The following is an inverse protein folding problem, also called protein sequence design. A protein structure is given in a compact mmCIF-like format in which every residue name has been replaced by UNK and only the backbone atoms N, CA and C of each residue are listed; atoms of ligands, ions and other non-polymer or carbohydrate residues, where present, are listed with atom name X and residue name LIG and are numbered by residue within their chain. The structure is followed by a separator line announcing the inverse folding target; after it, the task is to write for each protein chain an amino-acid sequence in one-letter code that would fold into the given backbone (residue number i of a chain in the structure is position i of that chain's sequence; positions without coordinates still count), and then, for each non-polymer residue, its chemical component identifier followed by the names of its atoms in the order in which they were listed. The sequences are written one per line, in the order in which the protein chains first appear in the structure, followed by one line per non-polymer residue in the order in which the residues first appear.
data_IF_858198677365
#
_entry.id   IF_858198677365
#
_cell.length_a   1.000
_cell.length_b   1.000
_cell.length_c   1.000
_cell.angle_alpha   90.00
_cell.angle_beta   90.00
_cell.angle_gamma   90.00
#
_symmetry.space_group_name_H-M   'P 1'
#
loop_
_entity.id
_entity.type
_entity.pdbx_description
1 polymer ?
#
# COMPACT_ATOMS: atom_id res chain seq x y z
N UNK A 1 -54.07 -7.69 -13.06
CA UNK A 1 -53.74 -8.50 -14.12
C UNK A 1 -51.74 -8.31 -13.85
N UNK A 2 -51.19 -9.26 -13.99
CA UNK A 2 -49.45 -8.88 -13.53
C UNK A 2 -49.29 -8.86 -15.16
N UNK A 3 -48.13 -7.37 -15.64
CA UNK A 3 -47.50 -7.32 -16.56
C UNK A 3 -46.15 -7.54 -16.28
N UNK A 4 -45.57 -8.49 -18.04
CA UNK A 4 -44.86 -9.44 -17.64
C UNK A 4 -43.45 -8.45 -18.03
N UNK A 5 -42.48 -9.46 -17.62
CA UNK A 5 -41.06 -9.01 -17.31
C UNK A 5 -40.16 -9.03 -18.45
N UNK A 6 -39.79 -7.95 -18.99
CA UNK A 6 -38.99 -7.70 -20.59
C UNK A 6 -37.69 -8.41 -20.46
N UNK A 7 -37.64 -9.41 -21.49
CA UNK A 7 -36.66 -10.65 -21.45
C UNK A 7 -34.98 -9.57 -22.11
N UNK A 8 -33.77 -9.56 -21.13
CA UNK A 8 -33.06 -8.87 -21.67
C UNK A 8 -31.84 -10.43 -22.42
N UNK A 9 -32.08 -10.21 -23.15
CA UNK A 9 -30.85 -11.55 -23.85
C UNK A 9 -29.57 -11.65 -23.57
N UNK A 10 -29.27 -12.94 -23.00
CA UNK A 10 -27.51 -13.57 -22.76
C UNK A 10 -27.02 -13.85 -23.66
N UNK A 11 -25.88 -12.64 -23.90
CA UNK A 11 -25.05 -12.74 -25.43
C UNK A 11 -24.52 -14.21 -24.84
N UNK A 12 -24.15 -15.12 -26.66
CA UNK A 12 -24.43 -16.36 -26.95
C UNK A 12 -22.99 -16.96 -26.61
N UNK A 13 -22.44 -17.96 -26.16
CA UNK A 13 -21.53 -18.86 -25.94
C UNK A 13 -20.70 -19.32 -27.20
N UNK A 14 -20.16 -18.35 -27.65
CA UNK A 14 -19.00 -18.76 -28.80
C UNK A 14 -18.31 -17.52 -29.17
N UNK A 15 -17.42 -17.69 -28.67
CA UNK A 15 -16.46 -16.64 -28.56
C UNK A 15 -15.18 -17.07 -27.69
N UNK A 16 -14.51 -18.27 -26.87
CA UNK A 16 -12.93 -18.60 -26.53
C UNK A 16 -12.75 -19.52 -27.25
N UNK A 17 -12.28 -19.60 -28.23
CA UNK A 17 -10.80 -19.98 -28.75
C UNK A 17 -9.78 -19.38 -27.88
N UNK A 18 -9.53 -20.05 -26.91
CA UNK A 18 -8.09 -19.81 -26.48
C UNK A 18 -6.78 -20.16 -27.48
N UNK A 19 -6.07 -19.15 -28.01
CA UNK A 19 -5.06 -19.01 -28.85
C UNK A 19 -3.90 -19.61 -27.81
N UNK A 20 -3.82 -21.04 -27.82
CA UNK A 20 -2.38 -21.55 -27.14
C UNK A 20 -1.51 -21.42 -27.71
N UNK A 21 -1.06 -20.07 -27.77
CA UNK A 21 0.56 -20.23 -28.12
C UNK A 21 1.33 -21.18 -27.66
N UNK A 22 2.13 -22.18 -27.84
CA UNK A 22 2.68 -23.65 -27.48
C UNK A 22 4.17 -22.28 -27.17
N UNK A 23 4.01 -21.78 -26.13
CA UNK A 23 5.53 -21.63 -24.99
C UNK A 23 6.61 -22.58 -25.03
N UNK A 24 7.55 -22.18 -25.64
CA UNK A 24 8.40 -23.41 -24.98
C UNK A 24 8.81 -23.70 -23.21
N UNK A 25 8.04 -25.17 -23.16
CA UNK A 25 8.91 -24.73 -21.74
C UNK A 25 9.32 -24.38 -20.92
N UNK A 26 8.61 -23.55 -20.36
CA UNK A 26 8.64 -23.46 -18.97
C UNK A 26 8.12 -23.88 -17.79
N UNK A 27 8.95 -24.52 -17.26
CA UNK A 27 9.01 -25.25 -15.77
C UNK A 27 7.84 -24.06 -14.75
N UNK A 28 6.92 -24.59 -14.90
CA UNK A 28 5.62 -24.05 -14.28
C UNK A 28 6.33 -24.06 -12.57
N UNK A 29 6.74 -22.89 -12.05
CA UNK A 29 7.36 -22.65 -10.45
C UNK A 29 5.90 -23.26 -9.72
N UNK A 30 6.56 -24.21 -9.20
CA UNK A 30 5.80 -24.22 -7.59
C UNK A 30 5.33 -22.68 -7.00
N UNK A 31 3.94 -23.18 -6.37
CA UNK A 31 3.56 -21.36 -5.44
C UNK A 31 4.63 -21.47 -4.45
N UNK A 32 5.59 -22.35 -3.83
CA UNK A 32 6.24 -22.51 -2.34
C UNK A 32 7.48 -21.71 -3.41
N UNK A 33 7.93 -21.98 -4.07
CA UNK A 33 9.21 -21.49 -4.77
C UNK A 33 8.66 -20.25 -5.26
N UNK A 34 7.42 -20.10 -5.81
CA UNK A 34 7.57 -18.69 -5.91
C UNK A 34 7.26 -17.60 -4.78
N UNK A 35 6.81 -18.10 -3.67
CA UNK A 35 6.52 -17.60 -2.34
C UNK A 35 8.51 -16.94 -2.10
N UNK A 36 8.89 -18.40 -2.01
CA UNK A 36 10.84 -17.82 -1.72
C UNK A 36 11.46 -16.91 -2.46
N UNK A 37 10.70 -16.98 -3.58
CA UNK A 37 11.56 -16.25 -4.56
C UNK A 37 11.39 -14.51 -4.48
N UNK A 38 10.02 -14.13 -3.67
CA UNK A 38 9.11 -13.17 -3.73
C UNK A 38 10.08 -12.48 -2.91
N UNK A 39 10.63 -13.35 -1.50
CA UNK A 39 11.08 -13.11 -0.18
C UNK A 39 12.35 -12.86 -0.59
N UNK A 40 12.82 -13.51 -1.16
CA UNK A 40 14.69 -13.29 -1.63
C UNK A 40 14.20 -11.96 -2.48
N UNK A 41 13.36 -11.86 -3.53
CA UNK A 41 13.86 -10.54 -4.34
C UNK A 41 13.47 -9.23 -3.59
N UNK A 42 12.32 -9.50 -2.65
CA UNK A 42 12.49 -8.22 -1.66
C UNK A 42 13.45 -7.75 -0.51
N UNK A 43 14.26 -8.97 0.11
CA UNK A 43 15.22 -8.54 0.64
C UNK A 43 16.58 -8.03 -0.30
N UNK A 44 17.03 -8.88 -1.39
CA UNK A 44 17.84 -8.16 -1.88
C UNK A 44 17.94 -7.06 -2.50
N UNK A 45 16.12 -6.82 -2.95
CA UNK A 45 15.56 -5.08 -3.41
C UNK A 45 15.84 -4.17 -2.24
N UNK A 46 15.78 -4.30 -1.11
CA UNK A 46 16.00 -3.73 0.41
C UNK A 46 16.89 -3.66 0.90
N UNK A 47 17.95 -4.89 1.07
CA UNK A 47 19.28 -4.91 1.69
C UNK A 47 20.10 -3.96 2.00
N UNK A 48 19.89 -3.43 3.07
CA UNK A 48 21.86 -2.29 3.64
C UNK A 48 22.76 -3.09 3.27
N UNK A 49 23.51 -2.63 2.66
CA UNK A 49 24.06 -1.10 2.55
C UNK A 49 23.07 -0.30 1.01
N UNK A 50 22.05 -1.13 0.23
CA UNK A 50 21.97 -0.55 -0.76
C UNK A 50 21.15 0.82 -0.09
N UNK A 51 21.34 2.24 -0.91
CA UNK A 51 20.65 3.53 -0.57
C UNK A 51 18.87 3.60 -1.18
N UNK A 52 18.54 4.12 -0.48
CA UNK A 52 17.17 4.52 -0.51
C UNK A 52 16.52 4.80 -1.55
N UNK A 53 17.48 5.61 -2.57
CA UNK A 53 17.05 6.09 -4.36
C UNK A 53 17.14 4.95 -5.03
N UNK A 54 17.73 3.35 -4.62
CA UNK A 54 18.01 2.71 -5.27
C UNK A 54 17.03 1.77 -5.62
N UNK A 55 15.95 1.79 -4.56
CA UNK A 55 14.70 0.73 -4.52
C UNK A 55 13.74 1.48 -5.48
N UNK A 56 13.56 0.71 -6.61
CA UNK A 56 12.65 0.39 -7.45
C UNK A 56 11.32 0.39 -6.86
N UNK A 57 10.31 1.47 -6.29
CA UNK A 57 9.14 1.34 -5.17
C UNK A 57 7.96 0.22 -5.90
N UNK A 58 7.90 0.44 -7.45
CA UNK A 58 6.55 -0.03 -8.05
C UNK A 58 6.90 -1.67 -7.82
N UNK A 59 8.21 -2.10 -8.50
CA UNK A 59 8.51 -3.34 -9.03
C UNK A 59 8.56 -4.03 -7.13
N UNK A 60 8.81 -3.79 -6.53
CA UNK A 60 8.93 -4.31 -5.12
C UNK A 60 7.76 -4.07 -4.03
N UNK A 61 6.62 -3.25 -4.52
CA UNK A 61 5.24 -3.73 -4.03
C UNK A 61 4.61 -4.50 -4.94
N UNK A 62 5.22 -4.78 -6.46
CA UNK A 62 4.77 -6.02 -6.88
C UNK A 62 5.47 -7.48 -6.42
N UNK A 63 6.30 -6.99 -5.64
CA UNK A 63 6.71 -8.66 -5.10
C UNK A 63 6.34 -8.64 -3.87
N UNK A 64 5.74 -7.72 -3.40
CA UNK A 64 5.20 -8.21 -2.01
C UNK A 64 3.38 -8.64 -2.22
N UNK A 65 2.82 -7.94 -3.53
CA UNK A 65 1.79 -8.40 -4.06
C UNK A 65 2.22 -9.80 -3.98
N UNK A 66 3.14 -10.18 -5.42
CA UNK A 66 3.63 -11.68 -5.62
C UNK A 66 3.25 -12.61 -4.38
N UNK A 67 4.06 -12.50 -3.45
CA UNK A 67 4.15 -13.22 -2.30
C UNK A 67 2.81 -13.32 -1.43
N UNK A 68 1.92 -12.42 -1.61
CA UNK A 68 0.58 -12.62 -0.67
C UNK A 68 0.02 -13.88 -1.34
N UNK A 69 -0.37 -13.70 -2.82
CA UNK A 69 -1.40 -14.14 -3.64
C UNK A 69 -1.17 -15.56 -3.63
N UNK A 70 0.78 -15.85 -3.52
CA UNK A 70 1.07 -17.05 -3.71
C UNK A 70 1.07 -17.76 -2.16
N UNK A 71 1.02 -16.92 -1.30
CA UNK A 71 0.70 -17.83 0.20
C UNK A 71 -1.12 -18.10 -0.06
N UNK A 72 -1.50 -16.91 0.02
CA UNK A 72 -3.32 -17.26 0.02
C UNK A 72 -3.95 -18.18 -0.95
N UNK A 73 -2.92 -18.50 -2.47
CA UNK A 73 -2.80 -19.74 -2.89
C UNK A 73 -2.70 -21.05 -2.18
N UNK A 74 -1.63 -21.02 -1.49
CA UNK A 74 -1.00 -22.23 -0.78
C UNK A 74 -2.39 -22.35 0.20
N UNK A 75 -2.50 -21.85 1.00
CA UNK A 75 -3.35 -22.13 1.79
C UNK A 75 -4.75 -22.66 1.34
N UNK A 76 -5.29 -21.88 0.16
CA UNK A 76 -6.45 -22.72 -0.44
C UNK A 76 -6.38 -23.58 -0.73
N UNK A 77 -5.05 -24.17 -1.29
CA UNK A 77 -5.33 -25.61 -1.87
C UNK A 77 -5.10 -26.49 -0.41
N UNK A 78 -4.32 -25.91 0.64
CA UNK A 78 -4.35 -27.03 1.78
C UNK A 78 -5.89 -27.40 2.82
N UNK A 79 -6.66 -25.81 2.63
CA UNK A 79 -7.80 -26.10 2.71
C UNK A 79 -8.61 -26.97 1.56
N UNK A 80 -8.78 -27.08 0.52
CA UNK A 80 -9.27 -27.21 -0.37
C UNK A 80 -8.67 -28.97 0.03
N UNK A 81 -7.79 -29.48 0.17
CA UNK A 81 -7.12 -30.93 0.46
C UNK A 81 -8.11 -31.44 1.55
N UNK A 82 -8.02 -30.54 2.75
CA UNK A 82 -8.97 -30.60 3.66
C UNK A 82 -10.51 -30.85 3.74
N UNK A 83 -10.86 -30.36 2.76
CA UNK A 83 -12.07 -30.65 2.36
C UNK A 83 -12.73 -31.39 1.06
N UNK A 84 -11.81 -32.19 0.58
CA UNK A 84 -11.92 -32.67 -0.71
C UNK A 84 -13.11 -33.68 -0.93
N UNK A 85 -14.00 -33.46 -0.02
CA UNK A 85 -15.17 -34.60 -0.26
C UNK A 85 -16.08 -33.41 -0.60
N UNK A 86 -15.73 -32.14 -0.83
CA UNK A 86 -16.97 -31.23 -1.55
C UNK A 86 -16.25 -30.25 -2.30
N UNK A 87 -16.74 -30.66 -3.84
CA UNK A 87 -16.84 -29.60 -5.23
C UNK A 87 -15.14 -29.26 -5.30
N UNK A 88 -14.51 -29.83 -6.57
CA UNK A 88 -13.24 -29.49 -7.30
C UNK A 88 -14.00 -28.35 -8.29
N UNK A 89 -13.43 -26.66 -8.22
CA UNK A 89 -13.74 -26.03 -9.30
C UNK A 89 -11.93 -25.20 -9.21
N UNK A 90 -11.30 -26.04 -9.81
CA UNK A 90 -9.93 -25.11 -9.98
C UNK A 90 -9.81 -24.02 -11.15
N UNK A 91 -9.96 -22.72 -10.46
CA UNK A 91 -9.23 -21.70 -11.74
C UNK A 91 -7.36 -21.80 -11.38
N UNK A 92 -6.78 -22.10 -12.37
CA UNK A 92 -5.69 -21.78 -12.15
C UNK A 92 -4.85 -20.38 -12.82
N UNK A 93 -4.90 -19.55 -11.78
CA UNK A 93 -4.15 -18.14 -12.26
C UNK A 93 -2.50 -18.20 -12.14
N UNK A 94 -1.89 -17.52 -13.96
CA UNK A 94 -0.34 -17.63 -13.96
C UNK A 94 0.04 -16.77 -12.90
N UNK A 95 0.95 -16.66 -12.14
CA UNK A 95 1.34 -15.96 -11.43
C UNK A 95 2.93 -15.20 -11.59
N UNK A 96 3.55 -15.74 -13.06
CA UNK A 96 4.38 -15.01 -13.67
C UNK A 96 3.93 -13.90 -14.42
N UNK A 97 2.61 -13.75 -14.86
CA UNK A 97 2.48 -12.60 -15.74
C UNK A 97 2.05 -11.09 -15.76
N UNK A 98 1.40 -10.98 -14.00
CA UNK A 98 0.92 -9.73 -12.98
C UNK A 98 1.59 -8.86 -13.43
N UNK A 99 2.99 -9.45 -12.62
CA UNK A 99 3.89 -8.14 -12.60
C UNK A 99 4.55 -7.48 -13.83
N UNK A 100 4.71 -8.31 -15.06
CA UNK A 100 5.11 -7.43 -15.91
C UNK A 100 3.96 -6.87 -17.04
N UNK A 101 2.69 -7.56 -16.90
CA UNK A 101 1.52 -6.37 -16.93
C UNK A 101 1.17 -5.44 -16.09
N UNK A 102 1.27 -5.57 -15.13
CA UNK A 102 1.49 -4.24 -13.78
C UNK A 102 2.23 -2.99 -14.48
N UNK A 103 3.34 -3.60 -14.68
CA UNK A 103 4.58 -2.31 -15.17
C UNK A 103 3.83 -1.58 -16.21
N UNK A 104 3.66 -2.32 -17.44
CA UNK A 104 3.29 -1.86 -19.07
C UNK A 104 2.18 -0.91 -19.06
N UNK A 105 1.20 -1.82 -17.56
CA UNK A 105 0.17 -0.65 -17.55
C UNK A 105 0.29 0.78 -16.82
N UNK A 106 1.40 0.84 -16.07
CA UNK A 106 1.78 2.19 -15.62
C UNK A 106 1.95 2.80 -16.88
N UNK A 107 2.98 2.01 -17.41
CA UNK A 107 3.54 2.96 -18.90
C UNK A 107 2.30 3.27 -19.99
N UNK A 108 1.46 2.78 -20.13
CA UNK A 108 0.15 3.08 -20.79
C UNK A 108 -0.52 4.31 -20.33
N UNK A 109 -0.54 4.18 -18.99
CA UNK A 109 -1.03 5.46 -17.92
C UNK A 109 -0.63 6.53 -18.27
N UNK A 110 0.85 6.35 -18.30
CA UNK A 110 1.66 8.11 -17.91
C UNK A 110 1.33 8.58 -19.78
N UNK A 111 1.73 7.34 -20.67
CA UNK A 111 1.38 8.06 -21.85
C UNK A 111 0.37 8.49 -22.24
N UNK A 112 -0.68 7.99 -21.93
CA UNK A 112 -2.34 9.11 -21.80
C UNK A 112 -2.60 10.04 -21.38
N UNK A 113 -1.80 10.01 -19.87
CA UNK A 113 -1.43 11.32 -19.11
C UNK A 113 -0.56 12.22 -20.12
N UNK A 114 0.37 12.37 -20.85
CA UNK A 114 0.95 12.88 -21.79
C UNK A 114 0.34 13.49 -22.96
N UNK A 115 -0.83 12.43 -23.24
CA UNK A 115 -1.48 12.94 -24.64
C UNK A 115 -2.70 14.08 -23.94
N UNK A 116 -3.44 13.57 -23.22
CA UNK A 116 -4.22 14.59 -22.35
C UNK A 116 -2.95 16.06 -21.80
N UNK A 117 -2.48 15.82 -21.42
CA UNK A 117 -1.77 17.28 -20.93
C UNK A 117 -0.98 18.18 -22.45
N UNK A 118 -1.20 17.60 -23.35
CA UNK A 118 -0.55 18.31 -24.35
C UNK A 118 -1.84 18.97 -25.34
N UNK A 119 -3.39 17.76 -25.27
CA UNK A 119 -4.34 18.67 -25.81
C UNK A 119 -4.70 19.37 -24.78
N UNK A 120 -4.75 19.19 -23.66
CA UNK A 120 -4.82 20.39 -23.18
C UNK A 120 -3.64 21.62 -22.76
N UNK A 121 -2.29 21.62 -22.99
CA UNK A 121 -1.77 22.74 -23.40
C UNK A 121 -1.64 23.41 -24.62
N UNK A 122 -2.19 23.00 -25.80
CA UNK A 122 -2.90 23.57 -26.96
C UNK A 122 -4.39 24.17 -26.90
N UNK A 123 -4.44 23.83 -25.77
CA UNK A 123 -5.77 24.72 -25.71
C UNK A 123 -6.05 25.83 -25.40
N UNK A 124 -4.74 26.27 -24.22
CA UNK A 124 -4.62 27.19 -23.58
C UNK A 124 -3.55 28.23 -24.54
N UNK A 125 -2.65 27.80 -25.73
CA UNK A 125 -1.87 28.16 -26.62
C UNK A 125 -3.03 28.80 -27.18
N UNK A 126 -3.83 28.01 -27.88
CA UNK A 126 -4.30 28.76 -28.92
C UNK A 126 -5.56 29.83 -28.08
N UNK A 127 -5.75 30.20 -27.21
CA UNK A 127 -6.41 31.41 -26.60
C UNK A 127 -5.61 32.63 -26.23
N UNK A 128 -4.66 32.21 -26.51
CA UNK A 128 -3.40 33.37 -25.95
C UNK A 128 -2.11 33.79 -26.89
N UNK A 129 -1.94 33.19 -28.08
CA UNK A 129 -0.61 33.49 -29.15
C UNK A 129 -0.33 34.79 -29.02
N UNK A 130 -0.77 35.94 -28.42
CA UNK A 130 -0.11 37.57 -28.68
C UNK A 130 0.01 37.98 -26.72
N UNK A 131 -0.47 37.13 -25.85
CA UNK A 131 -0.04 37.16 -24.62
C UNK A 131 0.68 36.58 -23.88
N UNK A 132 0.76 35.34 -23.96
CA UNK A 132 1.83 34.45 -23.48
C UNK A 132 3.15 34.25 -23.57
N UNK A 133 3.81 34.82 -24.63
CA UNK A 133 4.78 34.76 -24.50
C UNK A 133 5.64 35.77 -23.86
N UNK A 134 4.77 37.17 -24.13
CA UNK A 134 5.33 38.38 -23.50
C UNK A 134 5.32 38.30 -21.95
N UNK A 135 4.24 37.97 -21.43
CA UNK A 135 4.04 37.28 -20.11
C UNK A 135 5.12 36.75 -19.36
N UNK A 136 5.86 35.82 -19.75
CA UNK A 136 6.96 34.56 -20.11
C UNK A 136 8.07 35.44 -19.75
N UNK A 137 8.42 36.15 -20.71
CA UNK A 137 9.63 36.84 -20.28
C UNK A 137 9.84 38.24 -19.53
N UNK A 138 8.40 38.64 -18.77
CA UNK A 138 8.42 39.85 -18.65
C UNK A 138 8.43 39.31 -16.74
N UNK A 139 8.21 38.28 -16.15
CA UNK A 139 8.01 37.89 -14.74
C UNK A 139 9.42 37.52 -14.05
N UNK A 140 9.58 38.00 -12.69
CA UNK A 140 10.59 38.24 -11.78
C UNK A 140 10.75 36.55 -11.24
N UNK A 141 11.92 35.78 -11.26
CA UNK A 141 12.18 34.81 -11.03
C UNK A 141 11.97 34.30 -9.44
N UNK A 142 11.15 35.47 -8.61
CA UNK A 142 10.14 35.30 -7.61
C UNK A 142 8.74 34.70 -7.55
N UNK A 143 8.14 34.96 -8.81
CA UNK A 143 6.71 35.43 -8.71
C UNK A 143 6.34 33.71 -9.56
N UNK A 144 6.81 32.97 -10.14
CA UNK A 144 6.73 31.37 -11.10
C UNK A 144 5.63 31.18 -10.29
N UNK A 145 4.66 31.47 -9.49
CA UNK A 145 3.41 30.86 -9.37
C UNK A 145 2.32 31.52 -9.16
N UNK A 146 1.51 31.74 -10.06
CA UNK A 146 0.26 33.14 -9.98
C UNK A 146 -0.80 31.70 -10.07
N UNK A 147 -1.10 31.09 -8.43
CA UNK A 147 -2.37 30.11 -8.51
C UNK A 147 -3.67 30.54 -9.05
N UNK A 148 -3.95 31.93 -9.27
CA UNK A 148 -5.17 32.68 -10.16
C UNK A 148 -6.04 31.79 -10.63
N UNK A 149 -5.28 30.69 -11.51
CA UNK A 149 -5.83 29.73 -12.38
C UNK A 149 -5.89 28.20 -12.10
N UNK A 150 -5.69 28.58 -11.00
CA UNK A 150 -5.01 26.65 -10.61
C UNK A 150 -6.79 26.22 -9.90
N UNK A 151 -7.71 26.92 -9.87
CA UNK A 151 -9.20 26.30 -9.33
C UNK A 151 -10.45 26.70 -10.04
N UNK A 152 -10.23 27.74 -11.25
CA UNK A 152 -11.34 28.36 -12.36
C UNK A 152 -11.68 27.65 -13.31
N UNK A 153 -11.46 26.64 -14.00
CA UNK A 153 -11.72 25.71 -15.33
C UNK A 153 -11.84 24.08 -14.65
N UNK A 154 -12.69 23.54 -14.69
CA UNK A 154 -13.34 22.70 -15.14
C UNK A 154 -13.53 22.82 -16.86
N UNK A 155 -12.46 22.45 -17.66
CA UNK A 155 -12.84 21.93 -18.79
C UNK A 155 -13.56 20.39 -19.09
N UNK A 156 -14.67 20.39 -19.47
CA UNK A 156 -15.01 19.23 -19.28
C UNK A 156 -14.90 18.79 -20.88
N UNK A 157 -14.28 17.92 -20.81
CA UNK A 157 -14.07 17.25 -22.54
C UNK A 157 -15.14 16.30 -23.30
N UNK A 158 -15.77 16.73 -24.50
CA UNK A 158 -16.15 15.93 -24.96
C UNK A 158 -15.65 15.16 -26.36
N UNK A 159 -15.24 13.78 -25.94
CA UNK A 159 -14.91 12.86 -27.31
C UNK A 159 -15.23 13.09 -28.42
N UNK A 160 -14.94 12.76 -29.87
CA UNK A 160 -14.62 11.07 -30.12
C UNK A 160 -13.32 10.82 -31.12
N UNK A 161 -12.92 10.28 -32.57
CA UNK A 161 -11.91 9.30 -32.01
C UNK A 161 -10.70 9.56 -33.08
N UNK A 162 -9.93 9.13 -33.13
CA UNK A 162 -8.95 8.52 -33.78
C UNK A 162 -7.44 9.18 -33.29
N UNK A 163 -6.32 7.90 -33.09
CA UNK A 163 -5.55 7.79 -32.85
C UNK A 163 -4.29 8.21 -33.78
N UNK A 164 -3.51 8.77 -33.98
CA UNK A 164 -2.09 8.13 -34.20
C UNK A 164 -0.99 7.73 -33.35
N UNK A 165 -0.17 6.87 -33.83
CA UNK A 165 0.90 6.25 -33.35
C UNK A 165 1.67 7.80 -33.33
N UNK A 166 2.87 7.88 -32.41
CA UNK A 166 4.05 8.48 -32.74
C UNK A 166 4.86 8.47 -31.07
N UNK A 167 6.33 9.14 -31.58
CA UNK A 167 7.40 8.14 -30.61
C UNK A 167 8.10 8.41 -29.12
N UNK A 168 9.42 7.69 -28.90
CA UNK A 168 9.70 8.12 -27.22
C UNK A 168 10.21 9.37 -27.01
N UNK A 169 9.98 9.78 -25.76
CA UNK A 169 9.99 10.92 -24.76
C UNK A 169 11.64 11.38 -25.07
N UNK A 170 11.22 12.83 -25.81
CA UNK A 170 12.57 13.80 -25.89
C UNK A 170 12.74 14.91 -25.15
N UNK A 171 13.85 15.44 -25.12
CA UNK A 171 14.16 16.75 -24.27
C UNK A 171 13.83 17.72 -24.24
N UNK A 172 12.76 18.03 -25.13
CA UNK A 172 11.79 19.12 -25.56
C UNK A 172 10.23 18.58 -24.90
N UNK A 173 9.94 17.58 -24.49
CA UNK A 173 9.20 16.62 -23.35
C UNK A 173 9.03 17.51 -22.14
N UNK A 174 10.29 17.06 -21.84
CA UNK A 174 10.31 17.52 -20.38
C UNK A 174 10.11 18.86 -20.20
N UNK A 175 10.82 19.89 -20.74
CA UNK A 175 10.74 21.46 -20.54
C UNK A 175 9.38 21.80 -20.71
N UNK A 176 8.29 21.50 -21.23
CA UNK A 176 6.88 21.94 -21.04
C UNK A 176 6.23 21.40 -19.71
N UNK A 177 6.57 20.46 -19.16
CA UNK A 177 6.17 19.91 -17.90
C UNK A 177 6.70 20.89 -16.72
N UNK A 178 7.95 21.59 -16.95
CA UNK A 178 8.48 22.28 -15.72
C UNK A 178 7.44 23.62 -16.15
N UNK A 179 7.21 23.86 -17.06
CA UNK A 179 6.51 25.25 -17.05
C UNK A 179 5.38 25.36 -16.94
N UNK A 180 4.45 24.04 -16.30
CA UNK A 180 3.00 24.50 -16.44
C UNK A 180 2.21 22.83 -15.69
N UNK A 181 2.93 22.55 -14.56
CA UNK A 181 3.16 21.64 -13.64
C UNK A 181 1.74 21.37 -12.47
N UNK A 182 1.08 22.49 -12.60
CA UNK A 182 -0.76 22.46 -12.27
C UNK A 182 -1.22 21.67 -13.50
N UNK A 183 -1.09 22.27 -14.87
CA UNK A 183 -1.94 20.78 -16.14
C UNK A 183 -1.26 19.85 -16.02
N UNK A 184 -0.11 19.30 -16.05
CA UNK A 184 0.11 17.90 -15.80
C UNK A 184 -0.48 17.51 -14.58
N UNK A 185 -0.89 17.93 -13.01
CA UNK A 185 -1.33 17.51 -12.19
C UNK A 185 -2.98 17.25 -12.51
N UNK A 186 -3.80 18.28 -13.34
CA UNK A 186 -5.09 18.16 -13.95
C UNK A 186 -5.18 16.67 -14.46
N UNK A 187 -4.08 16.81 -15.71
CA UNK A 187 -3.71 15.84 -17.36
C UNK A 187 -3.85 14.44 -16.18
N UNK A 188 -3.09 14.24 -15.17
CA UNK A 188 -3.06 12.96 -14.39
C UNK A 188 -4.30 12.64 -13.54
N UNK A 189 -5.38 14.28 -12.66
CA UNK A 189 -6.44 13.49 -12.28
C UNK A 189 -7.31 13.03 -13.57
N UNK A 190 -7.92 13.38 -14.89
CA UNK A 190 -8.55 13.19 -15.49
C UNK A 190 -8.24 11.45 -16.21
N UNK A 191 -7.14 11.35 -16.47
CA UNK A 191 -6.54 9.73 -16.98
C UNK A 191 -7.31 9.31 -15.65
N UNK A 192 -6.09 9.09 -14.41
CA UNK A 192 -6.81 8.19 -13.03
C UNK A 192 -8.06 8.19 -13.01
N UNK A 193 -8.64 9.63 -12.63
CA UNK A 193 -10.10 9.25 -11.60
C UNK A 193 -11.27 9.75 -12.99
N UNK A 194 -11.10 10.32 -14.23
CA UNK A 194 -12.26 10.12 -15.11
C UNK A 194 -12.00 9.52 -16.13
N UNK A 195 -11.54 9.15 -16.76
CA UNK A 195 -11.00 8.24 -18.03
C UNK A 195 -10.73 6.70 -17.29
N UNK A 196 -9.84 6.09 -16.25
CA UNK A 196 -10.05 4.90 -15.87
C UNK A 196 -10.79 4.45 -14.37
N UNK A 197 -11.19 5.36 -13.62
CA UNK A 197 -11.95 5.28 -12.92
C UNK A 197 -11.67 4.73 -11.60
N UNK A 198 -10.33 5.31 -11.50
CA UNK A 198 -9.90 4.57 -10.35
C UNK A 198 -10.21 5.36 -8.87
N UNK A 199 -10.84 4.65 -7.66
CA UNK A 199 -11.30 5.01 -6.60
C UNK A 199 -10.59 4.51 -5.39
N UNK A 200 -10.85 5.75 -4.61
CA UNK A 200 -10.65 5.11 -2.96
C UNK A 200 -11.53 4.08 -2.83
N UNK A 201 -11.09 2.79 -1.74
CA UNK A 201 -11.72 1.98 -1.54
C UNK A 201 -13.06 2.82 -0.13
N UNK A 202 -14.12 1.92 -0.30
CA UNK A 202 -14.82 2.28 1.39
C UNK A 202 -15.27 0.92 2.46
N UNK A 203 -14.34 0.44 1.47
CA UNK A 203 -14.15 -1.30 2.43
C UNK A 203 -12.40 -0.82 3.12
N UNK A 204 -12.97 -1.24 4.75
CA UNK A 204 -11.60 -1.45 5.67
C UNK A 204 -10.84 -2.95 5.53
N UNK A 205 -10.01 -3.10 5.92
CA UNK A 205 -9.95 -4.33 6.64
C UNK A 205 -9.75 -5.82 5.13
N UNK A 206 -9.69 -5.27 3.59
CA UNK A 206 -9.10 -6.13 2.35
C UNK A 206 -7.46 -5.70 2.35
N UNK A 207 -6.77 -6.74 2.96
CA UNK A 207 -5.21 -6.75 2.85
C UNK A 207 -4.79 -6.31 1.16
N UNK A 208 -5.56 -6.92 0.37
CA UNK A 208 -5.22 -7.22 -1.36
C UNK A 208 -5.82 -5.55 -1.71
N UNK A 209 -6.24 -4.57 -0.97
CA UNK A 209 -6.42 -3.21 -1.26
C UNK A 209 -5.13 -2.51 -0.73
N UNK A 210 -4.58 -2.67 -0.20
CA UNK A 210 -3.07 -2.12 -0.01
C UNK A 210 -1.94 -2.18 -1.41
N UNK A 211 -2.26 -3.27 -2.23
CA UNK A 211 -1.60 -3.52 -3.50
C UNK A 211 -2.09 -2.77 -4.70
N UNK A 212 -1.16 -2.48 -5.85
CA UNK A 212 -0.75 -1.80 -5.96
C UNK A 212 -1.57 -2.81 -7.71
N UNK A 213 -1.35 -3.94 -7.77
CA UNK A 213 -1.86 -4.60 -8.44
C UNK A 213 -3.07 -4.81 -8.71
N UNK A 214 -3.90 -5.10 -7.45
CA UNK A 214 -5.23 -5.31 -7.05
C UNK A 214 -6.51 -3.60 -7.61
N UNK A 215 -5.22 -2.67 -7.63
CA UNK A 215 -5.72 -1.41 -7.70
C UNK A 215 -5.48 -1.29 -9.22
N UNK A 216 -4.73 -1.79 -10.03
CA UNK A 216 -4.92 -1.40 -11.48
C UNK A 216 -5.84 -2.43 -12.16
N UNK A 217 -6.23 -3.66 -11.57
CA UNK A 217 -7.18 -4.39 -12.26
C UNK A 217 -8.55 -4.30 -11.87
N UNK A 218 -8.94 -3.91 -10.56
CA UNK A 218 -10.09 -3.45 -10.17
C UNK A 218 -10.56 -2.14 -9.98
N UNK A 219 -9.81 -1.25 -10.26
CA UNK A 219 -10.05 0.52 -10.05
C UNK A 219 -10.26 0.72 -8.77
N UNK A 220 -9.76 -0.09 -7.66
CA UNK A 220 -10.57 0.43 -6.10
C UNK A 220 -8.68 -0.18 -5.13
N UNK A 221 -8.83 0.93 -4.25
CA UNK A 221 -7.46 0.54 -3.51
C UNK A 221 -7.28 1.25 -2.13
N UNK A 222 -6.18 1.29 -1.37
CA UNK A 222 -6.11 1.76 0.03
C UNK A 222 -5.78 3.70 -0.32
N UNK A 223 -5.72 4.12 0.49
CA UNK A 223 -4.70 5.40 0.71
C UNK A 223 -3.04 5.40 0.22
N UNK A 224 -2.33 4.69 0.45
CA UNK A 224 -1.12 4.19 0.42
C UNK A 224 -0.66 3.40 -0.97
N UNK A 225 -1.93 2.45 -2.00
CA UNK A 225 -1.73 2.02 -2.65
C UNK A 225 -2.32 3.50 -4.29
N UNK A 226 -3.36 3.85 -3.74
CA UNK A 226 -3.40 5.30 -4.74
C UNK A 226 -2.50 6.20 -4.59
N UNK A 227 -1.65 6.84 -3.51
CA UNK A 227 -0.63 7.23 -3.50
C UNK A 227 0.58 6.79 -4.10
N UNK A 228 0.87 5.84 -4.24
CA UNK A 228 2.00 4.51 -5.31
C UNK A 228 1.71 5.26 -6.62
N UNK A 229 0.55 4.70 -6.52
CA UNK A 229 0.02 4.77 -8.14
C UNK A 229 0.22 6.13 -8.66
N UNK A 230 -0.36 7.13 -7.88
CA UNK A 230 0.18 8.43 -8.35
C UNK A 230 1.50 8.85 -8.62
N UNK A 231 2.08 8.45 -7.56
CA UNK A 231 3.72 8.81 -7.64
C UNK A 231 4.42 8.22 -8.53
N UNK A 232 3.92 6.99 -9.31
CA UNK A 232 4.78 6.37 -9.87
C UNK A 232 4.30 7.71 -11.73
N UNK A 233 3.12 7.33 -11.44
CA UNK A 233 2.93 8.07 -13.14
C UNK A 233 3.64 9.94 -13.34
N UNK A 234 3.42 10.00 -12.07
CA UNK A 234 4.47 11.30 -12.03
C UNK A 234 5.64 11.26 -12.30
N UNK A 235 6.05 10.39 -11.64
CA UNK A 235 7.95 10.03 -12.15
C UNK A 235 7.89 9.72 -13.19
N UNK A 236 6.76 8.98 -14.18
CA UNK A 236 6.74 8.50 -15.15
C UNK A 236 6.98 9.86 -16.26
N UNK A 237 5.72 10.62 -16.15
CA UNK A 237 5.34 11.77 -17.08
C UNK A 237 6.48 12.99 -16.63
N UNK A 238 7.44 12.61 -15.20
CA UNK A 238 8.20 13.93 -15.48
C UNK A 238 8.13 15.04 -14.21
N UNK A 239 6.99 14.44 -13.78
CA UNK A 239 6.47 15.56 -12.31
C UNK A 239 7.05 14.97 -11.52
N UNK A 240 8.37 15.53 -10.66
CA UNK A 240 8.95 15.28 -9.68
C UNK A 240 8.28 15.68 -8.44
N UNK A 241 7.73 14.69 -7.91
CA UNK A 241 7.13 14.19 -6.63
C UNK A 241 8.05 13.36 -5.49
N UNK A 242 7.56 13.69 -4.11
CA UNK A 242 7.44 13.30 -2.76
C UNK A 242 6.62 12.54 -2.56
N UNK A 243 6.65 11.48 -1.81
CA UNK A 243 5.35 10.98 -1.17
C UNK A 243 5.09 11.08 0.45
N UNK A 244 4.32 10.94 1.60
CA UNK A 244 4.25 10.81 2.72
C UNK A 244 3.31 9.98 3.16
N UNK A 245 3.51 9.08 3.51
CA UNK A 245 2.21 7.87 4.58
C UNK A 245 1.98 9.04 6.01
N UNK A 246 1.10 9.02 6.10
CA UNK A 246 0.69 9.61 7.07
C UNK A 246 -0.36 8.36 7.94
N UNK A 247 0.06 8.18 9.22
CA UNK A 247 -0.17 6.66 9.98
C UNK A 247 -0.60 7.11 11.40
N UNK A 248 -1.73 7.30 11.37
CA UNK A 248 -2.28 7.45 13.21
C UNK A 248 -3.02 6.27 13.58
N UNK A 249 -3.99 6.57 14.97
CA UNK A 249 -4.89 5.10 15.39
C UNK A 249 -5.72 5.77 14.47
N UNK A 250 -6.35 6.44 13.79
CA UNK A 250 -7.53 6.74 13.09
C UNK A 250 -7.55 7.12 11.45
N UNK A 251 -6.73 6.23 11.45
CA UNK A 251 -5.82 5.38 9.90
C UNK A 251 -5.12 5.65 8.86
N UNK A 252 -5.07 5.38 7.71
CA UNK A 252 -3.96 5.98 6.78
C UNK A 252 -4.02 6.37 6.09
N UNK A 253 -3.31 7.27 5.95
CA UNK A 253 -3.22 8.77 4.68
C UNK A 253 -2.11 8.47 3.86
N UNK A 254 -2.26 9.82 3.00
CA UNK A 254 -0.90 9.46 1.58
C UNK A 254 -1.54 11.16 1.09
N UNK A 255 -0.02 12.04 1.40
CA UNK A 255 0.15 13.04 0.70
C UNK A 255 1.20 13.27 -0.29
N UNK A 256 0.93 14.12 -1.20
CA UNK A 256 2.38 14.21 -2.02
C UNK A 256 2.65 15.53 -2.05
N UNK A 257 4.15 16.11 -2.25
CA UNK A 257 4.87 17.14 -2.81
C UNK A 257 5.39 17.15 -4.01
N UNK A 258 4.58 17.99 -4.84
CA UNK A 258 5.55 18.74 -6.19
C UNK A 258 7.00 19.56 -5.22
N UNK A 259 8.00 18.76 -5.49
CA UNK A 259 9.63 18.58 -4.97
C UNK A 259 10.55 19.85 -6.02
N UNK A 260 10.25 19.47 -6.97
CA UNK A 260 10.76 21.04 -8.04
C UNK A 260 10.55 21.96 -8.36
N UNK A 261 8.97 21.55 -8.01
CA UNK A 261 7.70 22.51 -8.60
C UNK A 261 6.61 23.15 -7.00
N UNK A 262 7.01 23.13 -6.09
CA UNK A 262 6.12 23.53 -5.35
C UNK A 262 5.10 24.35 -4.86
N UNK A 263 4.15 24.13 -4.99
CA UNK A 263 2.56 24.67 -5.44
C UNK A 263 2.73 25.71 -4.11
N UNK A 264 2.41 26.92 -4.26
CA UNK A 264 3.08 28.16 -3.60
C UNK A 264 2.00 29.22 -3.29
N UNK A 265 0.86 29.44 -3.02
CA UNK A 265 -0.43 30.62 -2.53
C UNK A 265 -0.09 31.36 -1.62
N UNK A 266 -0.25 32.75 -1.81
CA UNK A 266 0.01 33.80 -1.07
C UNK A 266 1.16 32.96 0.16
N UNK A 267 2.39 32.16 0.24
CA UNK A 267 3.33 31.76 1.28
C UNK A 267 2.89 30.60 1.43
N UNK A 268 1.76 29.88 1.32
CA UNK A 268 0.75 28.87 1.99
C UNK A 268 1.53 27.61 0.86
N UNK A 269 1.89 26.55 1.29
CA UNK A 269 2.32 25.55 0.16
C UNK A 269 1.28 24.49 0.37
N UNK A 270 0.79 23.79 -0.99
CA UNK A 270 -0.08 22.76 -0.94
C UNK A 270 0.19 21.52 -1.28
N UNK A 271 -0.11 20.26 -0.78
CA UNK A 271 -0.04 19.50 -1.65
C UNK A 271 -0.76 18.48 -2.23
N UNK A 272 -0.85 17.45 -2.92
CA UNK A 272 -1.55 16.63 -3.37
C UNK A 272 -2.49 15.94 -2.69
N UNK A 273 -3.76 15.05 -2.98
CA UNK A 273 -4.39 14.26 -2.43
C UNK A 273 -4.63 12.96 -2.90
N UNK A 274 -3.88 11.91 -3.31
CA UNK A 274 -4.22 10.76 -4.26
C UNK A 274 -5.62 10.06 -3.51
N UNK A 275 -6.06 10.61 -2.51
CA UNK A 275 -6.61 9.67 -2.00
C UNK A 275 -8.10 10.52 -2.38
N UNK A 276 -8.03 11.75 -2.32
CA UNK A 276 -9.11 12.51 -2.58
C UNK A 276 -9.20 12.80 -4.00
N UNK A 277 -9.06 12.36 -4.95
CA UNK A 277 -8.93 12.59 -6.29
C UNK A 277 -8.01 13.30 -7.06
N UNK A 278 -6.68 13.46 -6.63
CA UNK A 278 -5.79 14.81 -6.70
C UNK A 278 -6.17 15.80 -6.12
N UNK A 279 -7.24 16.50 -5.58
CA UNK A 279 -7.41 17.67 -5.15
C UNK A 279 -6.20 18.31 -3.97
N UNK A 280 -5.98 19.43 -3.99
CA UNK A 280 -5.05 20.07 -3.30
C UNK A 280 -5.27 20.83 -1.86
N UNK A 281 -4.28 20.07 -1.08
CA UNK A 281 -4.77 20.46 0.62
C UNK A 281 -3.83 21.00 0.93
N UNK A 282 -4.20 22.20 1.66
CA UNK A 282 -2.43 23.34 2.53
C UNK A 282 -2.25 22.80 3.44
N UNK A 283 -0.83 22.25 3.14
CA UNK A 283 0.09 22.03 4.31
C UNK A 283 -0.41 22.54 5.49
N UNK A 284 -0.51 23.47 5.97
CA UNK A 284 -1.24 23.96 7.46
C UNK A 284 -2.51 23.21 7.99
N UNK A 285 -3.48 22.79 7.19
CA UNK A 285 -4.70 22.09 7.26
C UNK A 285 -4.06 20.98 7.48
N UNK A 286 -3.24 20.27 6.88
CA UNK A 286 -2.88 18.82 7.00
C UNK A 286 -2.16 18.84 8.46
N UNK A 287 -1.54 19.51 8.75
CA UNK A 287 -1.19 19.70 9.59
C UNK A 287 -1.75 19.76 11.20
N UNK A 288 -2.59 20.40 10.64
CA UNK A 288 -3.59 21.04 12.03
C UNK A 288 -4.55 19.29 11.93
N UNK A 289 -4.97 18.74 10.86
CA UNK A 289 -5.78 17.90 10.89
C UNK A 289 -5.30 16.90 12.06
N UNK A 290 -3.93 16.29 11.61
CA UNK A 290 -3.54 15.08 12.14
C UNK A 290 -2.38 15.62 13.14
N UNK A 291 -2.68 16.93 13.59
CA UNK A 291 -2.11 16.78 14.87
C UNK A 291 -0.12 17.30 15.01
N UNK A 292 0.03 16.96 13.51
CA UNK A 292 1.37 17.04 12.92
C UNK A 292 2.21 18.52 13.06
N UNK A 293 3.40 18.74 13.44
CA UNK A 293 4.26 19.68 13.51
C UNK A 293 4.27 19.99 12.03
N UNK A 294 4.68 21.45 11.89
CA UNK A 294 5.13 21.48 10.09
C UNK A 294 6.55 20.42 10.00
N UNK A 295 7.47 20.23 10.87
CA UNK A 295 8.98 19.63 10.74
C UNK A 295 8.67 17.94 10.60
N UNK A 296 7.59 17.72 10.97
CA UNK A 296 7.27 16.17 11.28
C UNK A 296 7.01 15.88 9.52
N UNK A 297 6.17 16.76 8.73
CA UNK A 297 5.81 16.55 7.67
C UNK A 297 6.50 17.14 6.84
N UNK A 298 7.21 15.62 6.07
CA UNK A 298 8.78 15.74 5.25
C UNK A 298 7.91 14.48 3.99
N UNK A 299 9.11 14.65 2.83
CA UNK A 299 8.93 13.45 1.80
C UNK A 299 10.13 11.97 2.92
N UNK A 300 9.32 11.34 2.99
CA UNK A 300 9.24 9.45 3.40
C UNK A 300 10.41 9.21 1.82
N UNK A 301 10.84 8.44 2.80
CA UNK A 301 11.88 7.02 2.14
C UNK A 301 10.86 6.26 1.46
N UNK A 302 11.52 5.67 0.26
CA UNK A 302 10.67 4.07 -0.02
C UNK A 302 11.00 3.20 0.57
N UNK A 303 11.77 3.34 1.15
CA UNK A 303 11.89 1.87 2.70
C UNK A 303 10.19 2.60 3.51
N UNK A 304 10.06 3.90 4.10
CA UNK A 304 8.94 4.33 4.46
C UNK A 304 7.36 4.15 3.90
N UNK A 305 7.53 4.67 2.77
CA UNK A 305 6.37 4.24 1.81
C UNK A 305 6.23 2.70 1.67
N UNK A 306 7.04 1.33 1.58
CA UNK A 306 6.93 0.10 1.54
C UNK A 306 6.46 -0.21 2.98
N UNK A 307 7.66 0.15 4.16
CA UNK A 307 6.42 -0.07 5.40
C UNK A 307 5.13 0.35 5.75
N UNK A 308 4.76 1.37 4.80
CA UNK A 308 3.57 1.96 4.98
C UNK A 308 2.67 1.15 4.73
N UNK A 309 2.63 0.20 3.01
CA UNK A 309 1.86 -0.74 2.79
C UNK A 309 2.07 -1.83 3.90
N UNK A 310 3.10 -2.66 4.24
CA UNK A 310 2.76 -3.49 4.91
C UNK A 310 2.18 -3.24 6.38
N UNK A 311 1.98 -1.57 7.31
CA UNK A 311 1.72 -1.52 7.92
C UNK A 311 -0.12 -1.72 7.44
N UNK A 312 -0.54 -1.18 6.78
CA UNK A 312 -2.04 -1.63 6.38
C UNK A 312 -2.31 -3.13 6.34
N UNK A 313 -1.87 -3.76 5.69
CA UNK A 313 -1.84 -5.02 5.51
C UNK A 313 -1.71 -5.74 6.98
N UNK A 314 -0.71 -5.68 7.61
CA UNK A 314 -1.11 -6.16 9.03
C UNK A 314 -1.97 -5.78 9.76
N UNK A 315 -2.69 -4.57 9.72
CA UNK A 315 -3.27 -3.78 10.33
C UNK A 315 -4.54 -4.63 10.30
N UNK A 316 -4.96 -5.05 8.58
CA UNK A 316 -6.02 -5.76 7.85
C UNK A 316 -6.11 -7.55 8.11
N UNK A 317 -4.68 -7.72 8.61
CA UNK A 317 -4.44 -9.21 8.93
C UNK A 317 -5.11 -9.68 9.96
N UNK A 318 -4.20 -8.69 10.87
CA UNK A 318 -4.81 -8.72 12.48
C UNK A 318 -6.09 -8.63 12.58
N UNK A 319 -6.82 -7.40 12.49
CA UNK A 319 -8.32 -7.62 12.46
C UNK A 319 -8.59 -8.66 12.08
N UNK A 320 -8.60 -9.46 11.24
CA UNK A 320 -9.20 -10.68 10.54
C UNK A 320 -9.04 -11.30 11.30
N UNK A 321 -7.24 -11.50 11.95
CA UNK A 321 -7.03 -12.68 13.01
C UNK A 321 -7.76 -12.75 14.59
N UNK A 322 -8.14 -11.40 14.49
CA UNK A 322 -8.99 -11.59 15.85
C UNK A 322 -10.40 -10.81 16.01
N UNK A 323 -11.20 -11.59 14.88
CA UNK A 323 -12.34 -11.28 14.32
C UNK A 323 -12.76 -9.70 14.64
N UNK A 324 -11.71 -9.09 15.08
CA UNK A 324 -12.70 -7.11 15.22
C UNK A 324 -13.01 -6.57 14.04
N UNK A 325 -13.35 -5.38 14.00
CA UNK A 325 -13.79 -4.52 13.14
C UNK A 325 -12.72 -3.79 12.90
N UNK A 326 -12.60 -4.28 10.96
CA UNK A 326 -11.12 -2.65 10.53
C UNK A 326 -11.34 -1.76 10.44
N UNK A 327 -13.03 -1.37 10.58
CA UNK A 327 -12.75 0.33 10.60
C UNK A 327 -11.76 1.10 11.46
N UNK A 328 -11.25 2.02 11.13
CA UNK A 328 -9.43 2.92 11.98
C UNK A 328 -10.39 3.10 13.27
N UNK A 329 -11.97 3.54 13.38
CA UNK A 329 -12.12 4.13 15.00
C UNK A 329 -12.42 2.78 15.53
N UNK A 330 -13.12 1.61 15.28
CA UNK A 330 -12.79 0.53 15.89
C UNK A 330 -12.11 -0.77 15.72
N UNK A 331 -11.05 -0.51 15.35
CA UNK A 331 -9.83 -0.93 14.77
C UNK A 331 -9.04 -1.51 16.62
N UNK A 332 -8.93 -3.02 17.07
CA UNK A 332 -8.29 -3.08 18.12
C UNK A 332 -6.93 -3.06 18.14
N UNK A 333 -6.26 -2.01 18.93
CA UNK A 333 -4.97 -1.58 18.68
C UNK A 333 -4.03 -3.22 19.03
N UNK A 334 -2.59 -2.89 18.04
CA UNK A 334 -1.85 -3.89 18.03
C UNK A 334 -0.56 -4.09 19.24
N UNK A 335 -0.96 -3.99 20.80
CA UNK A 335 -0.43 -2.94 21.93
C UNK A 335 -0.51 -4.25 23.09
N UNK A 336 0.34 -4.15 23.86
CA UNK A 336 0.74 -5.11 25.02
C UNK A 336 -0.56 -5.68 25.66
N UNK A 337 -1.53 -4.83 25.73
CA UNK A 337 -2.97 -4.85 26.88
C UNK A 337 -3.76 -5.88 25.84
N UNK A 338 -3.66 -5.31 24.62
CA UNK A 338 -4.59 -5.96 24.04
C UNK A 338 -3.88 -7.63 23.48
N UNK A 339 -2.81 -7.93 23.10
CA UNK A 339 -2.34 -8.96 22.87
C UNK A 339 -2.06 -9.74 24.42
N UNK A 340 -1.93 -9.26 25.37
CA UNK A 340 -2.00 -10.00 26.93
C UNK A 340 -3.45 -10.84 27.53
N UNK A 341 -4.55 -9.54 26.92
CA UNK A 341 -5.92 -10.11 27.45
C UNK A 341 -6.74 -10.97 26.34
N UNK A 342 -5.89 -11.11 25.03
CA UNK A 342 -6.52 -11.70 24.15
C UNK A 342 -6.64 -13.81 24.56
N UNK A 343 -7.77 -13.97 24.41
CA UNK A 343 -7.99 -15.48 24.36
C UNK A 343 -7.53 -16.04 22.75
N UNK A 344 -6.24 -16.92 22.43
CA UNK A 344 -6.55 -16.99 21.29
C UNK A 344 -6.69 -18.51 20.75
N UNK A 345 -8.01 -18.85 20.21
CA UNK A 345 -8.36 -20.04 19.32
C UNK A 345 -7.47 -20.22 18.57
N UNK A 346 -6.56 -21.06 18.91
CA UNK A 346 -5.64 -21.89 17.86
C UNK A 346 -6.11 -23.13 16.79
N UNK A 347 -7.34 -23.00 17.31
CA UNK A 347 -8.07 -23.96 16.24
C UNK A 347 -8.70 -23.35 15.15
N UNK A 348 -9.11 -21.59 15.05
CA UNK A 348 -9.01 -21.04 13.89
C UNK A 348 -7.98 -21.37 12.57
N UNK A 349 -8.30 -21.94 11.81
CA UNK A 349 -7.19 -22.07 10.50
C UNK A 349 -7.38 -20.71 9.88
N UNK A 350 -8.25 -20.30 9.98
CA UNK A 350 -8.37 -18.75 8.87
C UNK A 350 -7.67 -17.86 10.08
N UNK A 351 -8.12 -17.96 11.04
CA UNK A 351 -7.46 -16.51 12.59
C UNK A 351 -6.16 -17.21 12.07
N UNK A 352 -5.44 -18.31 12.55
CA UNK A 352 -3.99 -18.62 12.08
C UNK A 352 -3.38 -17.94 11.13
N UNK A 353 -3.88 -18.32 9.95
CA UNK A 353 -3.35 -17.79 8.71
C UNK A 353 -3.22 -16.69 8.91
N UNK A 354 -4.02 -15.49 8.87
CA UNK A 354 -4.00 -14.48 8.90
C UNK A 354 -3.10 -13.49 9.80
N UNK A 355 -2.87 -14.29 10.81
CA UNK A 355 -1.96 -13.78 12.17
C UNK A 355 -0.56 -13.93 11.44
N UNK A 356 -0.39 -15.15 10.82
CA UNK A 356 1.13 -15.41 10.17
C UNK A 356 1.55 -14.37 9.15
N UNK A 357 0.49 -14.11 8.20
CA UNK A 357 0.04 -12.76 7.48
C UNK A 357 0.30 -11.92 7.99
N UNK A 358 -0.40 -11.13 9.27
CA UNK A 358 0.36 -10.45 10.27
C UNK A 358 1.53 -10.00 10.69
N UNK A 359 2.49 -11.14 10.96
CA UNK A 359 3.82 -11.52 11.50
C UNK A 359 4.68 -11.29 10.15
N UNK A 360 3.98 -11.88 9.13
CA UNK A 360 5.16 -11.71 7.48
C UNK A 360 5.43 -10.15 7.48
N UNK A 361 4.14 -9.36 7.23
CA UNK A 361 4.00 -8.17 7.19
C UNK A 361 5.42 -7.11 8.16
N UNK A 362 4.99 -7.24 9.46
CA UNK A 362 5.48 -7.29 10.69
C UNK A 362 7.17 -7.20 10.53
N UNK A 363 7.58 -8.46 10.19
CA UNK A 363 8.89 -9.02 10.25
C UNK A 363 9.86 -8.51 9.10
N UNK A 364 9.09 -7.98 7.79
CA UNK A 364 9.47 -6.96 6.87
C UNK A 364 9.32 -5.36 7.36
N UNK A 365 8.74 -5.35 7.82
CA UNK A 365 8.78 -3.72 8.22
C UNK A 365 10.16 -3.08 9.24
N UNK A 366 10.23 -4.69 10.23
CA UNK A 366 11.75 -4.09 10.86
C UNK A 366 12.70 -4.28 10.34
N UNK A 367 12.77 -5.41 9.00
CA UNK A 367 13.89 -4.93 8.24
C UNK A 367 13.84 -3.86 7.45
N UNK A 368 12.63 -2.98 6.92
CA UNK A 368 12.82 -1.73 6.08
C UNK A 368 13.05 -0.79 6.91
N UNK A 369 12.64 -0.99 8.49
CA UNK A 369 13.06 0.18 9.23
C UNK A 369 13.84 0.04 11.08
N UNK A 370 14.75 -1.01 10.52
CA UNK A 370 15.31 -1.41 12.03
C UNK A 370 15.42 -0.36 12.97
N UNK A 371 15.55 0.54 13.07
CA UNK A 371 15.71 1.42 14.15
C UNK A 371 14.10 2.09 14.57
N UNK A 372 13.25 1.86 14.19
CA UNK A 372 11.46 1.72 14.69
C UNK A 372 11.05 0.66 15.84
N UNK A 373 11.42 1.33 16.78
CA UNK A 373 10.92 1.13 18.31
C UNK A 373 9.63 -0.04 18.44
N UNK A 374 8.26 0.80 17.50
CA UNK A 374 7.47 0.49 17.22
C UNK A 374 7.04 -0.99 16.38
N UNK A 375 7.67 -0.88 15.61
CA UNK A 375 7.82 -2.00 14.47
C UNK A 375 8.52 -2.93 15.23
N UNK A 376 9.44 -2.94 15.93
CA UNK A 376 10.24 -4.02 16.88
C UNK A 376 8.83 -4.37 17.66
N UNK A 377 8.63 -3.52 18.58
CA UNK A 377 7.30 -3.72 20.32
C UNK A 377 6.41 -4.65 18.68
N UNK A 378 5.70 -4.40 17.34
CA UNK A 378 4.48 -5.08 17.02
C UNK A 378 5.05 -6.55 16.58
N UNK A 379 5.90 -6.22 16.10
CA UNK A 379 6.35 -7.66 15.42
C UNK A 379 6.79 -8.85 16.76
N UNK A 380 7.24 -8.22 17.54
CA UNK A 380 7.72 -9.24 18.71
C UNK A 380 6.27 -9.60 19.22
N UNK A 381 5.24 -8.76 19.50
CA UNK A 381 3.80 -9.01 20.30
C UNK A 381 3.15 -9.75 19.03
N UNK A 382 3.26 -9.80 17.82
CA UNK A 382 2.94 -11.17 17.01
C UNK A 382 3.29 -12.27 17.13
N UNK A 383 4.63 -12.19 17.63
CA UNK A 383 5.03 -13.89 17.64
C UNK A 383 4.79 -13.93 18.96
N UNK A 384 4.71 -13.43 19.69
CA UNK A 384 3.80 -13.52 21.42
C UNK A 384 2.69 -14.24 20.73
N UNK A 385 1.43 -13.77 20.11
CA UNK A 385 0.86 -14.30 19.58
C UNK A 385 0.26 -15.15 19.19
N UNK A 386 1.16 -15.90 17.98
CA UNK A 386 1.28 -17.11 17.68
C UNK A 386 2.49 -18.47 17.90
N UNK A 387 2.54 -18.17 19.24
CA UNK A 387 3.27 -18.81 20.70
C UNK A 387 4.85 -19.40 20.15
N UNK A 388 5.37 -18.36 19.16
CA UNK A 388 6.58 -18.31 18.99
C UNK A 388 7.45 -17.51 20.24
N UNK A 389 7.89 -17.95 21.39
CA UNK A 389 7.79 -17.14 22.76
C UNK A 389 9.33 -16.98 22.87
N UNK A 390 10.59 -18.18 21.88
CA UNK A 390 11.69 -17.53 21.58
C UNK A 390 11.93 -15.82 21.02
N UNK A 391 11.30 -16.17 19.86
CA UNK A 391 11.70 -15.04 19.01
C UNK A 391 10.64 -13.77 19.60
N UNK A 392 9.39 -14.22 19.95
CA UNK A 392 9.08 -12.69 20.86
C UNK A 392 9.78 -12.57 22.24
N UNK A 393 10.80 -13.38 23.03
CA UNK A 393 11.62 -12.90 23.91
C UNK A 393 12.58 -11.95 23.43
N UNK A 394 13.43 -12.57 22.08
CA UNK A 394 14.34 -12.35 21.32
C UNK A 394 14.38 -11.02 21.15
N UNK A 395 12.85 -10.40 20.65
CA UNK A 395 12.82 -9.34 20.04
C UNK A 395 12.30 -8.10 20.63
N UNK A 396 11.53 -8.60 21.73
CA UNK A 396 11.18 -7.82 22.77
C UNK A 396 12.52 -7.38 23.91
N UNK A 397 13.80 -8.09 23.85
CA UNK A 397 15.24 -7.95 24.30
C UNK A 397 15.83 -6.67 23.67
N UNK A 398 15.67 -6.98 22.34
CA UNK A 398 15.65 -5.74 21.16
C UNK A 398 15.24 -4.60 21.23
N UNK A 399 13.82 -4.76 21.84
CA UNK A 399 13.34 -3.41 22.00
C UNK A 399 13.71 -2.61 23.11
N UNK A 400 14.05 -3.02 24.46
CA UNK A 400 14.23 -2.97 25.38
C UNK A 400 16.08 -2.20 25.39
N UNK A 401 16.49 -3.08 24.89
CA UNK A 401 18.30 -2.34 24.77
C UNK A 401 17.65 -1.51 24.40
N UNK A 402 16.81 -0.67 23.38
CA UNK A 402 16.94 0.29 22.85
C UNK A 402 15.91 1.68 23.24
N UNK A 403 15.14 1.09 24.07
CA UNK A 403 14.35 1.71 24.93
C UNK A 403 15.33 1.82 26.26
N UNK A 404 15.07 3.75 26.55
CA UNK A 404 15.72 4.42 27.65
C UNK A 404 15.55 3.81 29.30
N UNK A 405 14.55 2.52 29.32
CA UNK A 405 14.23 2.01 30.50
C UNK A 405 13.39 3.15 31.11
N UNK A 406 12.74 4.16 30.47
CA UNK A 406 11.83 5.65 30.85
C UNK A 406 10.88 5.66 30.69
N UNK A 407 9.64 4.55 29.83
CA UNK A 407 9.00 4.67 29.11
C UNK A 407 8.14 3.33 30.01
N UNK A 408 6.38 4.14 30.17
CA UNK A 408 5.52 3.33 30.70
C UNK A 408 5.73 1.47 30.05
N UNK A 409 5.38 2.10 28.21
CA UNK A 409 5.69 0.80 27.87
C UNK A 409 6.62 0.03 28.10
N UNK A 410 8.18 0.63 28.65
CA UNK A 410 9.58 -0.37 28.74
C UNK A 410 9.18 -1.02 29.98
N UNK A 411 8.43 -0.80 31.19
CA UNK A 411 7.82 -1.68 32.39
C UNK A 411 7.24 -2.82 32.44
N UNK A 412 5.84 -2.60 31.64
CA UNK A 412 5.51 -3.92 31.01
C UNK A 412 6.03 -4.39 30.04
N UNK A 413 6.71 -4.18 29.23
CA UNK A 413 7.66 -5.00 28.17
C UNK A 413 8.55 -5.88 29.21
N UNK A 414 9.20 -5.67 30.09
CA UNK A 414 9.69 -6.33 30.93
C UNK A 414 8.86 -6.82 31.63
N UNK A 415 7.38 -6.81 32.55
CA UNK A 415 7.21 -7.66 33.17
C UNK A 415 7.03 -9.04 31.74
N UNK A 416 6.35 -8.68 30.39
CA UNK A 416 5.63 -9.72 29.95
C UNK A 416 7.20 -10.69 29.53
N UNK A 417 8.03 -10.25 29.57
CA UNK A 417 9.71 -10.85 29.41
C UNK A 417 9.87 -11.84 30.16
N UNK A 418 9.55 -11.31 31.49
CA UNK A 418 10.19 -11.90 32.90
C UNK A 418 9.00 -13.83 32.71
N UNK A 419 7.35 -13.45 32.76
CA UNK A 419 6.74 -14.24 32.33
C UNK A 419 6.85 -15.48 31.53
N UNK A 420 7.34 -15.03 29.79
CA UNK A 420 8.15 -15.33 29.00
C UNK A 420 9.41 -16.13 29.44
N UNK A 421 9.95 -15.44 30.45
CA UNK A 421 11.29 -16.10 30.47
C UNK A 421 10.85 -17.54 31.54
N UNK A 422 10.06 -17.44 32.25
CA UNK A 422 9.67 -18.26 33.55
C UNK A 422 8.82 -19.52 32.78
N UNK A 423 8.55 -19.59 31.79
CA UNK A 423 7.53 -20.26 30.24
C UNK A 423 8.85 -21.33 29.84
N UNK A 424 9.93 -20.25 29.11
CA UNK A 424 11.02 -21.16 28.72
C UNK A 424 12.04 -22.01 29.52
N UNK A 425 12.20 -21.53 31.08
CA UNK A 425 13.04 -21.84 31.87
C UNK A 425 12.30 -23.51 32.42
N UNK A 426 10.90 -23.25 32.56
CA UNK A 426 10.00 -24.37 32.77
C UNK A 426 9.77 -25.78 31.85
N UNK A 427 10.10 -25.36 30.97
CA UNK A 427 9.37 -26.09 29.19
C UNK A 427 10.69 -27.32 28.97
N UNK A 428 10.94 -27.93 29.63
CA UNK A 428 12.12 -29.04 29.00
C UNK A 428 11.43 -30.13 28.73
N UNK A 429 9.83 -30.38 29.65
CA UNK A 429 9.40 -32.50 29.67
C UNK A 429 8.54 -32.53 29.31
N UNK A 430 7.05 -31.45 29.45
CA UNK A 430 5.76 -31.56 29.55
C UNK A 430 5.19 -30.59 28.45
N UNK A 431 5.35 -30.69 27.67
CA UNK A 431 4.39 -29.26 26.25
C UNK A 431 3.30 -30.65 26.11
N UNK A 432 2.34 -29.67 26.86
CA UNK A 432 0.60 -30.37 25.97
C UNK A 432 0.62 -29.41 24.55
N UNK A 433 0.35 -29.83 23.40
CA UNK A 433 -0.25 -29.71 22.70
C UNK A 433 -1.73 -28.74 22.58
N UNK A 434 -1.34 -27.58 22.21
CA UNK A 434 -2.53 -26.22 21.73
C UNK A 434 -3.25 -25.50 22.60
N UNK A 435 -2.65 -25.27 24.41
CA UNK A 435 -2.91 -24.91 25.28
C UNK A 435 -3.19 -23.60 25.22
N UNK A 436 -4.15 -22.22 25.40
CA UNK A 436 -4.48 -20.97 26.06
C UNK A 436 -2.75 -20.47 26.98
N UNK A 437 -2.02 -19.87 26.98
CA UNK A 437 -1.51 -19.70 27.90
C UNK A 437 -2.04 -19.56 29.27
N UNK A 438 -2.97 -18.40 29.19
CA UNK A 438 -3.48 -18.19 30.86
C UNK A 438 -4.98 -19.60 31.20
N UNK A 439 -4.74 -20.76 30.65
CA UNK A 439 -5.39 -22.17 30.89
C UNK A 439 -3.88 -22.73 31.98
N UNK A 440 -2.86 -22.72 32.22
CA UNK A 440 -1.64 -22.67 32.32
C UNK A 440 -1.01 -22.28 34.22
N UNK A 441 -1.69 -21.56 33.65
CA UNK A 441 -1.68 -20.14 35.03
C UNK A 441 -2.96 -19.56 35.70
N UNK A 442 -3.57 -20.19 35.78
CA UNK A 442 -4.89 -19.80 36.85
C UNK A 442 -4.01 -20.09 38.23
N UNK A 443 -3.19 -18.96 38.68
CA UNK A 443 -3.13 -18.65 39.88
C UNK A 443 -4.22 -18.73 40.82
N UNK A 444 -4.85 -20.23 41.05
CA UNK A 444 -5.55 -20.07 42.26
C UNK A 444 -5.25 -19.14 43.49
N UNK A 445 -6.06 -18.25 44.40
CA UNK A 445 -5.85 -17.64 45.28
C UNK A 445 -6.11 -18.46 46.34
N UNK A 446 -5.45 -19.45 46.27
CA UNK A 446 -5.16 -20.19 47.52
C UNK A 446 -3.54 -20.78 47.40
N UNK A 447 -3.14 -19.63 47.93
CA UNK A 447 -2.27 -19.99 49.05
C UNK A 447 -0.80 -19.03 49.36
N UNK A 448 -1.99 -18.46 50.37
CA UNK A 448 -1.15 -17.55 51.35
C UNK A 448 -0.50 -17.97 52.69
#
# INVERSE_FOLDING_TARGET
APTAPLRVHRPSERGQRVMRCAAKGEEVMSKKKVLEQARKQFKRATSLPRPDEAIELAKTCLTIALEEEAAAQIFADEQREKHADVIAVGVGVDLGGATTWSLDRLDMLAEEVRMVFEEQLAAVEVEGEEDVAARLEALPAADRVDLSQVLALKPKPKRPPGSPELPEAGPARRVRVELFPALMVNAINEVLYERHGFRRSQQHGEPREGHITTLLEAGEGSPVAMGILYTEVCKRVGLPVAGMPIEDAYGHYYVLWPTKYPFKVGGEEYLIDPYGNGDLLQKSEVCEVFSLSSKAIQPATSRRILASVLTYMRDAYWARAIGCSPEPALLEPLDLVTVSELEWDMEWDEGNFNLRRAVACAERRVHLLPADQQAQLQYALLQYATGDFETAWQELGVYLERGGGADENDEQVAVLMERLRMFLEFDVTQRPDGGSFDSAFQITDQDE
#
